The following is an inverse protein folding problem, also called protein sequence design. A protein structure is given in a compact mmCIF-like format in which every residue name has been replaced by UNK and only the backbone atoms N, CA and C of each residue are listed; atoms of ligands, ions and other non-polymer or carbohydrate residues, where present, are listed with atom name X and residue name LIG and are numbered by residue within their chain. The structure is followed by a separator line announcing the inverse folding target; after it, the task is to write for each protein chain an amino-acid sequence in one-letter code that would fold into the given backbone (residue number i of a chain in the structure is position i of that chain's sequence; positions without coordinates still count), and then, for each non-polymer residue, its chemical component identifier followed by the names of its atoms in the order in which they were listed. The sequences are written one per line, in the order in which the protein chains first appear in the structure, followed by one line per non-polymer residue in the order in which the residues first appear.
data_IF_382003965964
#
_entry.id   IF_382003965964
#
_cell.length_a   1.000
_cell.length_b   1.000
_cell.length_c   1.000
_cell.angle_alpha   90.00
_cell.angle_beta   90.00
_cell.angle_gamma   90.00
#
_symmetry.space_group_name_H-M   'P 1'
#
loop_
_entity.id
_entity.type
_entity.pdbx_description
1 polymer ?
#
# COMPACT_ATOMS: atom_id res chain seq x y z
N UNK A 1 -14.88 29.15 -20.15
CA UNK A 1 -14.97 28.55 -18.62
C UNK A 1 -15.28 29.23 -18.03
N UNK A 2 -15.76 29.25 -16.63
CA UNK A 2 -16.38 30.41 -15.98
C UNK A 2 -15.77 30.54 -14.68
N UNK A 3 -15.59 31.28 -13.95
CA UNK A 3 -14.99 31.86 -12.98
C UNK A 3 -15.53 31.16 -11.78
N UNK A 4 -17.24 30.84 -11.75
CA UNK A 4 -17.49 29.76 -10.44
C UNK A 4 -17.01 27.74 -11.01
N UNK A 5 -16.87 28.22 -11.97
CA UNK A 5 -16.35 26.48 -12.97
C UNK A 5 -14.44 26.33 -12.00
N UNK A 6 -14.25 26.83 -12.16
CA UNK A 6 -12.78 27.43 -11.18
C UNK A 6 -12.80 27.04 -9.75
N UNK A 7 -14.47 27.79 -9.19
CA UNK A 7 -14.36 27.57 -7.80
C UNK A 7 -14.71 26.10 -7.09
N UNK A 8 -15.27 25.63 -8.05
CA UNK A 8 -16.01 24.38 -7.85
C UNK A 8 -14.93 23.72 -8.37
N UNK A 9 -14.17 23.52 -9.15
CA UNK A 9 -12.74 22.84 -9.48
C UNK A 9 -12.06 22.63 -8.44
N UNK A 10 -11.44 24.13 -7.53
CA UNK A 10 -10.35 24.16 -6.55
C UNK A 10 -10.62 23.25 -5.31
N UNK A 11 -12.47 24.02 -5.11
CA UNK A 11 -12.98 22.78 -3.88
C UNK A 11 -13.02 21.02 -3.59
N UNK A 12 -13.14 20.63 -4.74
CA UNK A 12 -13.17 19.48 -5.19
C UNK A 12 -11.76 18.44 -5.27
N UNK A 13 -10.76 19.84 -5.73
CA UNK A 13 -8.78 19.47 -6.03
C UNK A 13 -8.55 19.45 -4.61
N UNK A 14 -8.89 20.26 -3.62
CA UNK A 14 -8.30 19.46 -2.68
C UNK A 14 -8.27 18.74 -1.55
N UNK A 15 -9.49 17.89 -1.66
CA UNK A 15 -9.19 16.79 -1.10
C UNK A 15 -8.67 16.00 -1.91
N UNK A 16 -8.51 15.89 -3.09
CA UNK A 16 -8.15 15.30 -4.09
C UNK A 16 -6.90 14.74 -4.11
N UNK A 17 -6.24 15.72 -4.00
CA UNK A 17 -4.75 15.93 -3.79
C UNK A 17 -4.48 15.59 -2.38
N UNK A 18 -5.50 15.48 -1.55
CA UNK A 18 -4.47 15.15 -0.21
C UNK A 18 -5.15 13.77 0.15
N UNK A 19 -5.96 12.72 -0.67
CA UNK A 19 -5.89 11.82 -0.82
C UNK A 19 -4.90 10.63 -1.85
N UNK A 20 -4.42 12.05 -2.77
CA UNK A 20 -3.34 10.75 -3.46
C UNK A 20 -2.09 11.59 -2.97
N UNK A 21 -1.55 12.16 -2.07
CA UNK A 21 -0.50 12.62 -1.09
C UNK A 21 -0.61 11.48 -0.41
N UNK A 22 -1.57 11.14 0.63
CA UNK A 22 -1.57 10.20 1.76
C UNK A 22 -1.69 9.13 1.04
N UNK A 23 -1.84 8.55 0.14
CA UNK A 23 -1.78 7.29 -0.93
C UNK A 23 -0.08 7.25 -0.96
N UNK A 24 0.59 8.40 -2.08
CA UNK A 24 1.65 8.04 -2.19
C UNK A 24 2.82 7.89 -0.93
N UNK A 25 2.56 8.91 -0.06
CA UNK A 25 3.22 8.76 1.28
C UNK A 25 3.38 7.61 1.71
N UNK A 26 1.97 6.89 1.92
CA UNK A 26 1.99 5.35 2.00
C UNK A 26 2.55 4.55 1.74
N UNK A 27 2.36 4.38 0.11
CA UNK A 27 3.47 3.98 -0.30
C UNK A 27 5.26 3.90 -0.45
N UNK A 28 5.56 5.42 -0.82
CA UNK A 28 6.88 5.69 -0.32
C UNK A 28 7.24 5.13 1.00
N UNK A 29 6.47 4.58 2.13
CA UNK A 29 6.51 4.75 3.56
C UNK A 29 7.07 2.95 3.56
N UNK A 30 6.75 2.14 2.09
CA UNK A 30 6.98 0.80 2.34
C UNK A 30 5.11 -0.12 2.47
N UNK A 31 4.20 1.02 2.96
CA UNK A 31 2.80 0.42 2.95
C UNK A 31 2.24 -0.23 2.02
N UNK A 32 2.73 -0.83 0.99
CA UNK A 32 1.89 -1.25 -0.20
C UNK A 32 1.10 -2.65 -0.41
N UNK A 33 0.05 -2.46 1.03
CA UNK A 33 -0.57 -3.26 1.18
C UNK A 33 -1.58 -3.18 2.50
N UNK A 34 -2.54 -4.08 2.25
CA UNK A 34 -3.86 -3.55 3.26
C UNK A 34 -3.74 -3.40 4.37
N UNK A 35 -4.50 -2.35 4.47
CA UNK A 35 -4.23 -1.26 5.87
C UNK A 35 -4.02 -1.88 6.93
N UNK A 36 -4.13 -3.53 7.52
CA UNK A 36 -4.07 -4.36 8.62
C UNK A 36 -2.36 -4.63 7.95
N UNK A 37 -1.46 -4.36 8.63
CA UNK A 37 -0.28 -4.82 8.14
C UNK A 37 -0.02 -6.69 7.71
N UNK A 38 0.80 -7.14 7.35
CA UNK A 38 1.32 -8.29 7.08
C UNK A 38 1.01 -9.98 8.35
N UNK A 39 0.98 -9.27 9.50
CA UNK A 39 0.70 -10.12 10.91
C UNK A 39 -0.99 -10.45 10.68
N UNK A 40 -1.58 -9.49 9.99
CA UNK A 40 -3.22 -10.09 9.72
C UNK A 40 -3.60 -10.69 8.46
N UNK A 41 -2.91 -10.73 7.18
CA UNK A 41 -3.35 -10.80 6.44
C UNK A 41 -3.16 -12.67 6.17
N UNK A 42 -4.64 -12.71 5.83
CA UNK A 42 -5.47 -14.11 5.48
C UNK A 42 -4.01 -14.58 4.39
N UNK A 43 -3.81 -13.66 3.30
CA UNK A 43 -2.18 -14.70 2.59
C UNK A 43 -1.06 -14.29 3.31
N UNK A 44 -1.02 -13.98 4.14
CA UNK A 44 0.75 -13.99 4.70
C UNK A 44 1.74 -15.13 4.34
N UNK A 45 1.41 -16.59 3.73
CA UNK A 45 2.02 -17.47 3.91
C UNK A 45 2.43 -17.81 2.46
N UNK A 46 1.46 -16.54 1.49
CA UNK A 46 2.07 -17.24 0.18
C UNK A 46 3.23 -15.48 -0.23
N UNK A 47 2.50 -14.72 0.65
CA UNK A 47 3.55 -13.60 -0.04
C UNK A 47 4.75 -14.12 0.87
N UNK A 48 5.71 -14.61 1.77
CA UNK A 48 7.04 -15.06 1.90
C UNK A 48 6.99 -16.36 1.89
N UNK A 49 7.24 -16.86 0.77
CA UNK A 49 7.66 -18.63 0.73
C UNK A 49 8.47 -18.92 1.91
N UNK A 50 7.86 -19.81 3.09
CA UNK A 50 8.44 -20.34 3.88
C UNK A 50 9.02 -21.40 3.15
N UNK A 51 10.38 -21.28 2.72
CA UNK A 51 10.96 -22.09 1.92
C UNK A 51 11.31 -23.34 2.88
N UNK A 52 10.25 -24.29 3.02
CA UNK A 52 10.50 -25.61 3.69
C UNK A 52 11.46 -26.26 2.44
N UNK A 53 12.54 -26.24 2.85
CA UNK A 53 13.40 -27.09 1.93
C UNK A 53 14.29 -27.86 3.39
N UNK A 54 13.28 -28.70 4.13
CA UNK A 54 13.88 -30.10 4.58
C UNK A 54 14.89 -30.83 3.38
N UNK A 55 15.97 -30.62 2.90
CA UNK A 55 16.86 -31.15 2.26
C UNK A 55 18.38 -31.35 3.11
N UNK A 56 17.94 -31.91 4.34
CA UNK A 56 19.49 -33.29 4.62
C UNK A 56 20.85 -32.48 4.18
N UNK A 57 21.78 -31.90 5.03
CA UNK A 57 23.46 -32.16 4.43
C UNK A 57 23.83 -31.91 5.56
N UNK A 58 24.49 -33.32 6.46
CA UNK A 58 25.50 -33.70 7.02
C UNK A 58 25.73 -32.97 7.81
N UNK A 59 25.68 -33.22 9.33
CA UNK A 59 26.57 -33.05 10.29
C UNK A 59 26.74 -34.59 10.67
N UNK A 60 27.83 -35.60 9.76
CA UNK A 60 28.35 -36.24 10.85
C UNK A 60 29.72 -37.38 9.52
#
# INVERSE_FOLDING_TARGET
MNLSTFIIAAIVFIPMALIIYNQIKKARSGQTGCGCGCSGCAHASQCHPAQKTELKKDRN
#
